data_IF_684707924254
#
_entry.id   IF_684707924254
#
_cell.length_a   1.000
_cell.length_b   1.000
_cell.length_c   1.000
_cell.angle_alpha   90.00
_cell.angle_beta   90.00
_cell.angle_gamma   90.00
#
_symmetry.space_group_name_H-M   'P 1'
#
loop_
_entity.id
_entity.type
_entity.pdbx_description
1 polymer ?
#
# COMPACT_ATOMS: atom_id res chain seq x y z
N UNK A 1 -10.53 4.15 32.55
CA UNK A 1 -12.28 4.56 32.24
C UNK A 1 -11.85 3.88 30.76
N UNK A 2 -12.80 3.16 30.28
CA UNK A 2 -13.42 2.54 28.46
C UNK A 2 -13.58 4.34 28.11
N UNK A 3 -12.21 4.42 26.84
CA UNK A 3 -12.05 5.14 26.15
C UNK A 3 -13.59 5.08 25.37
N UNK A 4 -13.81 6.36 24.99
CA UNK A 4 -15.65 6.69 24.07
C UNK A 4 -14.93 6.64 22.71
N UNK A 5 -15.54 5.72 22.24
CA UNK A 5 -15.74 5.28 20.90
C UNK A 5 -15.85 6.67 19.85
N UNK A 6 -15.41 7.00 19.10
CA UNK A 6 -15.95 8.46 18.32
C UNK A 6 -15.71 8.02 16.86
N UNK A 7 -16.44 7.71 16.34
CA UNK A 7 -16.99 7.25 14.69
C UNK A 7 -16.49 8.44 13.55
N UNK A 8 -15.35 9.10 14.46
CA UNK A 8 -14.84 10.58 13.55
C UNK A 8 -14.96 10.26 12.02
N UNK A 9 -14.53 9.10 11.29
CA UNK A 9 -14.45 9.41 10.00
C UNK A 9 -15.91 8.81 9.55
N UNK A 10 -16.26 7.69 9.93
CA UNK A 10 -17.73 7.53 9.58
C UNK A 10 -18.78 8.72 9.55
N UNK A 11 -18.67 9.47 10.20
CA UNK A 11 -19.56 10.83 10.93
C UNK A 11 -19.53 11.91 9.26
N UNK A 12 -17.84 12.33 9.25
CA UNK A 12 -17.14 12.69 8.02
C UNK A 12 -17.73 12.56 6.35
N UNK A 13 -17.50 11.07 6.28
CA UNK A 13 -17.59 9.88 5.09
C UNK A 13 -18.60 9.16 5.01
N UNK A 14 -19.84 9.26 5.14
CA UNK A 14 -20.70 8.70 5.10
C UNK A 14 -21.24 8.16 3.63
N UNK A 15 -22.28 7.00 3.63
CA UNK A 15 -21.89 6.70 2.51
C UNK A 15 -22.80 7.68 1.50
N UNK A 16 -23.33 8.19 1.84
CA UNK A 16 -24.23 9.00 1.05
C UNK A 16 -23.13 9.89 0.71
N UNK A 17 -22.52 10.67 1.42
CA UNK A 17 -21.12 11.44 0.84
C UNK A 17 -20.47 10.90 0.03
N UNK A 18 -19.86 9.31 0.22
CA UNK A 18 -18.98 8.55 -0.69
C UNK A 18 -19.66 8.46 -1.77
N UNK A 19 -20.88 8.25 -2.23
CA UNK A 19 -22.02 8.17 -3.13
C UNK A 19 -21.78 9.60 -4.19
N UNK A 20 -21.99 10.53 -3.40
CA UNK A 20 -22.26 11.71 -3.93
C UNK A 20 -20.79 12.41 -4.90
N UNK A 21 -20.10 12.05 -4.23
CA UNK A 21 -18.63 12.77 -4.44
C UNK A 21 -17.46 11.61 -4.74
N UNK A 22 -17.74 10.24 -5.14
CA UNK A 22 -16.62 9.57 -5.78
C UNK A 22 -16.68 9.51 -7.25
N UNK A 23 -15.77 8.98 -7.72
CA UNK A 23 -15.52 9.27 -9.10
C UNK A 23 -16.10 7.94 -9.76
N UNK A 24 -16.96 7.69 -10.85
CA UNK A 24 -17.41 6.63 -11.41
C UNK A 24 -16.33 5.91 -11.70
N UNK A 25 -16.32 4.16 -11.70
CA UNK A 25 -15.88 3.25 -11.62
C UNK A 25 -15.12 3.16 -13.52
N UNK A 26 -13.91 3.67 -13.05
CA UNK A 26 -12.77 3.28 -14.27
C UNK A 26 -12.62 5.19 -14.39
N UNK A 27 -13.05 5.88 -14.22
CA UNK A 27 -12.79 6.97 -14.26
C UNK A 27 -11.69 8.06 -13.06
N UNK A 28 -11.53 7.36 -12.26
CA UNK A 28 -10.44 7.62 -11.11
C UNK A 28 -8.85 6.89 -11.81
N UNK A 29 -8.36 7.86 -12.15
CA UNK A 29 -6.70 7.43 -12.97
C UNK A 29 -6.00 9.18 -12.17
N UNK A 30 -5.24 9.17 -10.68
CA UNK A 30 -4.35 10.27 -10.06
C UNK A 30 -3.18 10.03 -10.99
N UNK A 31 -2.84 9.08 -11.47
CA UNK A 31 -1.34 8.90 -12.31
C UNK A 31 -1.51 8.88 -13.73
N UNK A 32 -1.00 9.62 -15.07
CA UNK A 32 -1.04 9.17 -16.18
C UNK A 32 -0.31 7.92 -16.43
N UNK A 33 -1.14 7.02 -17.22
CA UNK A 33 -0.48 5.70 -17.72
C UNK A 33 0.32 6.77 -18.85
N UNK A 34 0.64 4.84 -19.30
CA UNK A 34 2.32 5.51 -19.89
C UNK A 34 2.54 5.38 -21.19
N UNK A 35 0.95 6.02 -21.74
CA UNK A 35 0.19 6.36 -23.42
C UNK A 35 0.39 8.24 -23.22
N UNK A 36 -0.16 8.52 -21.59
CA UNK A 36 0.58 10.07 -21.77
C UNK A 36 2.12 10.73 -21.82
N UNK A 37 2.71 10.72 -22.80
CA UNK A 37 3.90 10.79 -23.31
C UNK A 37 4.57 12.40 -23.04
N UNK A 38 3.44 12.73 -22.85
CA UNK A 38 3.84 14.53 -22.05
C UNK A 38 4.32 14.66 -20.60
N UNK A 39 3.38 13.91 -20.03
CA UNK A 39 3.44 13.88 -18.64
C UNK A 39 4.87 13.35 -17.77
N UNK A 40 5.15 12.03 -18.75
CA UNK A 40 6.19 11.57 -18.23
C UNK A 40 7.30 12.19 -19.18
N UNK A 41 7.49 12.90 -20.00
CA UNK A 41 8.14 13.82 -20.55
C UNK A 41 8.61 14.86 -19.76
N UNK A 42 7.24 15.12 -19.35
CA UNK A 42 7.51 16.55 -18.46
C UNK A 42 8.31 16.37 -17.06
N UNK A 43 8.86 14.99 -16.53
CA UNK A 43 9.82 14.87 -15.60
C UNK A 43 11.25 15.36 -15.81
N UNK A 44 12.28 15.78 -14.89
CA UNK A 44 13.28 16.54 -15.01
C UNK A 44 14.05 14.99 -15.73
N UNK A 45 15.15 15.22 -16.59
CA UNK A 45 16.09 14.17 -18.05
C UNK A 45 16.71 13.15 -16.38
N UNK A 46 17.11 13.93 -15.39
CA UNK A 46 17.84 12.94 -14.36
C UNK A 46 17.43 12.21 -13.59
N UNK A 47 16.13 12.43 -13.27
CA UNK A 47 15.03 11.62 -13.16
C UNK A 47 14.46 9.92 -13.90
N UNK A 48 13.98 11.14 -15.08
CA UNK A 48 13.92 9.88 -16.09
C UNK A 48 14.76 8.61 -16.14
N UNK A 49 15.83 9.05 -16.18
CA UNK A 49 17.33 8.03 -16.75
C UNK A 49 17.41 7.46 -15.70
N UNK A 50 17.36 7.69 -14.14
CA UNK A 50 17.35 6.83 -13.25
C UNK A 50 16.06 5.57 -13.20
N UNK A 51 14.89 6.32 -13.06
CA UNK A 51 14.03 5.17 -13.19
C UNK A 51 14.25 3.80 -14.54
N UNK A 52 14.74 4.54 -15.53
CA UNK A 52 15.15 3.67 -16.87
C UNK A 52 16.37 2.70 -16.48
N UNK A 53 17.40 3.32 -15.77
CA UNK A 53 18.62 2.69 -15.42
C UNK A 53 18.24 1.51 -14.32
N UNK A 54 17.13 1.90 -13.39
CA UNK A 54 16.74 0.85 -12.39
C UNK A 54 16.15 -0.03 -12.83
N UNK A 55 15.31 -0.10 -13.99
CA UNK A 55 14.62 -0.81 -14.92
C UNK A 55 15.58 -2.04 -15.59
N UNK A 56 16.82 -1.66 -16.35
CA UNK A 56 18.23 -1.51 -16.77
C UNK A 56 18.59 -2.95 -15.45
N UNK A 57 18.64 -2.65 -14.43
CA UNK A 57 19.08 -3.65 -13.18
C UNK A 57 18.12 -4.96 -13.16
N UNK A 58 16.65 -4.97 -13.29
CA UNK A 58 15.98 -5.89 -13.70
C UNK A 58 14.89 -6.69 -14.74
N UNK A 59 16.12 -5.94 -16.09
CA UNK A 59 15.60 -6.71 -17.30
C UNK A 59 15.58 -8.10 -17.61
N UNK A 60 16.23 -8.61 -17.06
CA UNK A 60 16.86 -9.98 -17.45
C UNK A 60 16.83 -10.40 -15.97
N UNK A 61 15.73 -10.10 -15.12
CA UNK A 61 15.63 -11.02 -13.83
C UNK A 61 14.40 -12.59 -14.34
N UNK A 62 15.65 -13.15 -13.45
CA UNK A 62 14.53 -14.89 -13.38
C UNK A 62 13.86 -14.97 -12.49
N UNK A 63 12.60 -14.99 -13.16
CA UNK A 63 11.33 -15.44 -12.13
C UNK A 63 11.08 -16.91 -11.93
N UNK A 64 12.44 -17.53 -11.35
CA UNK A 64 11.76 -18.76 -11.06
C UNK A 64 11.25 -19.32 -9.82
N UNK A 65 9.96 -20.15 -9.68
CA UNK A 65 9.31 -20.35 -9.05
C UNK A 65 9.74 -20.38 -7.68
N UNK A 66 8.71 -19.99 -6.71
CA UNK A 66 9.09 -20.02 -4.93
C UNK A 66 8.76 -21.78 -4.71
N UNK A 67 9.79 -22.40 -3.98
CA UNK A 67 9.66 -23.48 -3.72
C UNK A 67 8.38 -23.82 -2.34
N UNK A 68 7.69 -24.64 -2.30
CA UNK A 68 7.21 -25.02 -1.31
C UNK A 68 7.82 -25.36 0.30
N UNK A 69 9.17 -25.78 0.00
CA UNK A 69 10.12 -25.98 1.63
C UNK A 69 10.68 -24.69 1.85
N UNK A 70 10.60 -23.71 0.87
CA UNK A 70 11.24 -22.42 1.23
C UNK A 70 9.92 -21.66 2.37
N UNK A 71 8.93 -21.99 2.16
CA UNK A 71 8.23 -21.56 2.58
C UNK A 71 7.84 -22.22 3.91
N UNK A 72 8.18 -23.38 4.19
CA UNK A 72 7.96 -24.30 5.06
C UNK A 72 9.12 -24.02 6.37
N UNK A 73 10.46 -23.63 6.00
CA UNK A 73 11.37 -23.72 6.68
C UNK A 73 11.14 -22.43 7.80
N UNK A 74 9.77 -21.36 7.79
CA UNK A 74 9.24 -21.10 9.06
C UNK A 74 8.58 -21.68 9.87
N UNK A 75 8.16 -22.84 9.39
CA UNK A 75 7.38 -23.53 10.44
C UNK A 75 8.49 -24.83 11.12
N UNK A 76 9.60 -24.74 10.42
CA UNK A 76 10.67 -25.96 10.39
C UNK A 76 11.65 -25.75 11.43
N UNK A 77 11.50 -23.89 11.37
CA UNK A 77 12.96 -23.83 12.01
C UNK A 77 12.54 -21.88 12.32
N UNK A 78 11.59 -21.64 12.28
CA UNK A 78 11.25 -19.90 12.77
C UNK A 78 12.04 -18.93 11.27
N UNK A 79 13.19 -19.51 10.87
CA UNK A 79 13.22 -18.45 9.86
C UNK A 79 12.10 -18.50 8.86
N UNK A 80 12.16 -16.79 8.40
CA UNK A 80 10.66 -16.24 7.34
C UNK A 80 11.49 -15.22 6.07
N UNK A 81 12.63 -15.01 6.78
CA UNK A 81 13.72 -14.46 5.70
C UNK A 81 14.02 -14.72 4.46
N UNK A 82 14.44 -15.93 4.56
CA UNK A 82 14.75 -16.52 2.86
C UNK A 82 13.59 -16.09 2.04
N UNK A 83 12.62 -16.82 2.48
CA UNK A 83 11.33 -16.73 1.96
C UNK A 83 10.94 -15.26 1.46
N UNK A 84 10.80 -14.33 2.56
CA UNK A 84 10.39 -12.59 2.52
C UNK A 84 11.91 -12.61 1.39
N UNK A 85 12.77 -12.24 1.66
CA UNK A 85 13.81 -12.10 0.39
C UNK A 85 13.68 -12.11 -0.93
N UNK A 86 13.55 -13.25 -1.37
CA UNK A 86 12.31 -13.48 -2.65
C UNK A 86 11.08 -13.16 -2.67
N UNK A 87 10.01 -13.09 -1.86
CA UNK A 87 8.82 -12.04 -1.82
C UNK A 87 9.06 -10.79 -2.19
N UNK A 88 9.72 -10.28 -1.47
CA UNK A 88 10.03 -8.55 -1.73
C UNK A 88 11.23 -8.75 -3.06
N UNK A 89 11.92 -9.44 -2.97
CA UNK A 89 12.52 -8.81 -4.56
C UNK A 89 11.77 -8.84 -5.83
N UNK A 90 10.93 -9.87 -5.83
CA UNK A 90 9.94 -10.16 -6.92
C UNK A 90 9.25 -8.57 -6.98
N UNK A 91 8.26 -8.20 -5.71
CA UNK A 91 7.50 -6.78 -6.31
C UNK A 91 8.39 -6.02 -6.47
N UNK A 92 9.90 -5.77 -6.11
CA UNK A 92 10.69 -4.62 -5.78
C UNK A 92 11.23 -4.48 -7.66
N UNK A 93 11.21 -5.81 -8.35
CA UNK A 93 12.09 -5.89 -9.51
C UNK A 93 10.40 -5.54 -10.52
N UNK A 94 9.48 -6.22 -10.26
CA UNK A 94 8.14 -5.74 -10.77
C UNK A 94 8.01 -3.99 -10.80
N UNK A 95 8.17 -3.46 -9.60
CA UNK A 95 8.05 -1.85 -9.18
C UNK A 95 8.62 -0.85 -10.47
N UNK A 96 10.28 -1.35 -10.15
CA UNK A 96 11.21 -0.64 -11.43
C UNK A 96 11.20 -0.82 -12.65
N UNK A 97 10.95 -2.17 -13.14
CA UNK A 97 10.32 -2.45 -14.74
C UNK A 97 9.31 -1.47 -14.93
N UNK A 98 8.06 -1.53 -13.90
CA UNK A 98 6.60 -0.83 -14.55
C UNK A 98 7.05 0.75 -14.79
N UNK A 99 8.30 1.56 -13.60
CA UNK A 99 8.19 2.66 -13.61
C UNK A 99 9.66 3.05 -14.51
N UNK A 100 9.91 2.48 -14.96
CA UNK A 100 11.09 2.56 -16.26
C UNK A 100 9.96 2.12 -17.37
N UNK A 101 9.27 1.41 -17.61
CA UNK A 101 8.37 1.12 -19.04
C UNK A 101 7.88 2.61 -19.29
N UNK A 102 6.95 3.23 -17.72
CA UNK A 102 6.66 4.19 -17.97
C UNK A 102 7.24 5.48 -18.15
N UNK A 103 8.55 5.58 -17.54
CA UNK A 103 9.60 6.74 -18.19
C UNK A 103 9.91 6.79 -19.32
N UNK A 104 9.79 5.30 -19.87
CA UNK A 104 11.15 5.29 -21.11
C UNK A 104 9.95 5.20 -22.32
N UNK A 105 8.86 4.29 -22.04
CA UNK A 105 7.75 4.23 -23.32
C UNK A 105 8.46 3.62 -24.46
N UNK A 106 9.20 2.82 -24.55
CA UNK A 106 9.82 2.04 -26.08
C UNK A 106 9.10 0.71 -25.99
N UNK A 107 8.74 -0.10 -24.64
CA UNK A 107 7.83 -1.29 -24.70
C UNK A 107 9.09 -2.50 -24.44
N UNK A 108 10.07 -2.47 -24.36
CA UNK A 108 11.46 -3.10 -24.12
C UNK A 108 11.10 -3.57 -22.66
N UNK A 109 10.79 -3.43 -21.99
CA UNK A 109 10.09 -3.43 -20.28
C UNK A 109 8.98 -4.74 -20.31
N UNK A 110 7.89 -4.71 -21.19
CA UNK A 110 6.80 -5.21 -21.59
C UNK A 110 6.88 -6.85 -20.97
N UNK A 111 7.70 -7.60 -21.84
CA UNK A 111 7.73 -8.93 -21.67
C UNK A 111 8.45 -9.05 -20.04
N UNK A 112 9.30 -8.26 -19.63
CA UNK A 112 9.53 -8.77 -18.43
C UNK A 112 8.53 -8.23 -17.38
N UNK A 113 7.63 -7.35 -17.34
CA UNK A 113 6.57 -6.97 -16.83
C UNK A 113 5.99 -8.10 -16.64
N UNK A 114 5.12 -8.52 -18.03
CA UNK A 114 4.64 -9.47 -18.15
C UNK A 114 5.18 -11.07 -17.20
N UNK A 115 6.13 -11.10 -17.41
CA UNK A 115 7.07 -12.50 -16.66
C UNK A 115 6.31 -12.51 -14.99
N UNK A 116 6.60 -10.67 -15.16
CA UNK A 116 6.57 -10.66 -13.35
C UNK A 116 4.94 -10.68 -12.96
N UNK A 117 4.37 -10.01 -13.38
CA UNK A 117 2.93 -9.97 -13.09
C UNK A 117 2.23 -11.67 -13.12
N UNK A 118 2.34 -12.58 -13.90
CA UNK A 118 2.35 -14.02 -14.22
C UNK A 118 2.73 -15.23 -12.99
N UNK A 119 4.03 -14.48 -13.01
CA UNK A 119 5.18 -15.15 -11.73
C UNK A 119 4.23 -14.72 -10.27
N UNK A 120 4.20 -13.80 -9.95
CA UNK A 120 3.27 -13.33 -8.70
C UNK A 120 1.79 -13.92 -8.70
N UNK A 121 1.33 -13.70 -9.87
CA UNK A 121 -0.11 -14.19 -10.02
C UNK A 121 -0.36 -15.89 -9.64
N UNK A 122 0.68 -16.92 -10.48
CA UNK A 122 1.24 -18.00 -9.81
C UNK A 122 1.43 -18.14 -8.21
N UNK A 123 1.72 -17.33 -7.35
CA UNK A 123 2.15 -17.90 -6.07
C UNK A 123 0.70 -18.27 -5.56
N UNK A 124 1.02 -18.72 -4.53
CA UNK A 124 0.07 -19.70 -3.48
C UNK A 124 -0.80 -18.28 -2.47
N UNK A 125 0.06 -17.85 -2.43
CA UNK A 125 -0.19 -16.81 -1.25
C UNK A 125 0.71 -15.14 -1.49
N UNK A 126 0.21 -13.80 -1.17
CA UNK A 126 0.95 -12.93 -1.66
C UNK A 126 1.04 -12.49 -0.46
N UNK A 127 0.92 -13.04 0.82
CA UNK A 127 1.39 -13.02 1.93
C UNK A 127 2.69 -13.23 2.39
N UNK A 128 3.46 -13.49 3.73
CA UNK A 128 4.81 -14.20 4.15
C UNK A 128 4.19 -15.21 5.26
N UNK A 129 5.14 -16.01 5.27
CA UNK A 129 5.08 -17.10 6.29
C UNK A 129 3.99 -17.30 7.50
N UNK A 130 4.32 -16.21 8.29
CA UNK A 130 3.93 -15.86 9.56
C UNK A 130 2.40 -15.07 9.34
N UNK A 131 2.23 -14.78 8.61
CA UNK A 131 0.64 -14.25 8.30
C UNK A 131 -0.12 -15.16 7.73
N UNK A 132 0.24 -16.44 7.48
CA UNK A 132 -0.86 -17.46 6.67
C UNK A 132 -1.27 -17.90 8.01
N UNK A 133 -2.26 -17.89 8.37
CA UNK A 133 -3.04 -18.28 9.46
C UNK A 133 -4.69 -18.50 9.31
N UNK A 134 -5.10 -19.17 8.11
CA UNK A 134 -5.91 -19.88 7.62
C UNK A 134 -6.57 -20.86 8.48
N UNK A 135 -7.75 -20.18 8.86
CA UNK A 135 -8.37 -21.42 10.32
C UNK A 135 -8.59 -22.87 10.06
N UNK A 136 -8.86 -22.82 8.47
CA UNK A 136 -9.56 -24.34 8.65
C UNK A 136 -8.45 -25.10 8.67
N UNK A 137 -7.05 -24.76 8.58
CA UNK A 137 -5.69 -25.45 8.46
C UNK A 137 -4.48 -25.10 9.37
N UNK A 138 -4.97 -24.58 10.60
CA UNK A 138 -4.11 -23.62 11.56
C UNK A 138 -2.65 -24.61 11.91
N UNK A 139 -2.55 -25.78 11.57
CA UNK A 139 -1.15 -26.00 11.39
C UNK A 139 -0.13 -26.44 10.62
N UNK A 140 -1.38 -26.18 9.35
CA UNK A 140 -0.79 -26.21 8.07
C UNK A 140 0.77 -25.49 8.03
N UNK A 141 1.73 -25.89 7.23
CA UNK A 141 2.99 -25.46 6.76
C UNK A 141 2.75 -24.70 5.80
N UNK A 142 1.82 -24.77 4.90
CA UNK A 142 1.90 -24.17 3.54
C UNK A 142 0.39 -22.94 3.26
N UNK A 143 0.29 -22.28 2.67
CA UNK A 143 -0.52 -21.87 2.50
C UNK A 143 -2.06 -22.34 2.29
N UNK A 144 -3.28 -21.89 2.77
CA UNK A 144 -4.29 -22.65 2.35
C UNK A 144 -4.82 -21.34 1.02
N UNK A 145 -5.27 -22.25 -0.41
CA UNK A 145 -5.29 -21.34 -1.50
C UNK A 145 -6.60 -21.04 -1.55
N UNK A 146 -7.52 -22.04 -0.61
CA UNK A 146 -9.02 -21.93 -0.86
C UNK A 146 -9.89 -21.12 0.67
N UNK A 147 -8.84 -20.55 0.93
CA UNK A 147 -9.10 -20.21 2.19
C UNK A 147 -8.17 -18.47 2.43
N UNK A 148 -8.09 -17.49 1.25
CA UNK A 148 -7.56 -16.41 1.03
C UNK A 148 -7.31 -15.62 2.45
N UNK A 149 -6.30 -15.23 2.72
CA UNK A 149 -5.76 -14.34 3.98
C UNK A 149 -5.88 -13.13 3.20
N UNK A 150 -6.33 -12.09 3.88
CA UNK A 150 -5.90 -10.15 3.24
C UNK A 150 -5.37 -10.51 5.00
N UNK A 151 -4.03 -10.17 4.61
CA UNK A 151 -2.55 -9.36 5.47
C UNK A 151 -2.18 -8.15 4.65
N UNK A 152 -0.86 -7.54 5.09
CA UNK A 152 0.16 -6.71 4.86
C UNK A 152 0.19 -6.43 3.31
N UNK A 153 0.73 -8.00 3.27
CA UNK A 153 1.96 -7.97 1.74
C UNK A 153 0.70 -8.34 0.74
N UNK A 154 -0.35 -8.68 1.27
CA UNK A 154 -1.16 -9.36 0.14
C UNK A 154 -1.90 -8.70 -0.11
N UNK A 155 -2.37 -7.31 0.81
CA UNK A 155 -3.04 -6.04 0.29
C UNK A 155 -1.66 -5.00 -0.75
N UNK A 156 -0.56 -5.20 -0.28
CA UNK A 156 0.25 -4.35 -0.93
C UNK A 156 0.70 -4.94 -2.09
N UNK A 157 0.69 -6.89 -2.18
CA UNK A 157 0.70 -6.55 -4.05
C UNK A 157 -0.64 -6.74 -4.85
N UNK A 158 -1.55 -7.03 -4.24
CA UNK A 158 -2.88 -6.45 -5.07
C UNK A 158 -2.66 -4.92 -5.12
N UNK A 159 -2.21 -4.17 -4.63
CA UNK A 159 -2.22 -2.20 -5.10
C UNK A 159 -1.32 -2.66 -5.88
N UNK A 160 -0.49 -3.06 -6.13
CA UNK A 160 1.17 -2.91 -6.85
C UNK A 160 0.62 -3.64 -8.32
N UNK A 161 -0.24 -4.69 -8.20
CA UNK A 161 -0.48 -5.25 -9.29
C UNK A 161 -2.19 -4.31 -9.68
N UNK A 162 -2.92 -3.36 -9.14
CA UNK A 162 -3.36 -2.75 -9.48
C UNK A 162 -2.88 -1.39 -10.72
N UNK A 163 -1.82 -1.09 -9.23
CA UNK A 163 -0.87 0.27 -9.90
C UNK A 163 -0.79 -0.30 -11.87
N UNK A 164 -0.07 -1.22 -11.55
CA UNK A 164 0.48 -1.91 -12.83
C UNK A 164 -0.54 -2.21 -13.95
N UNK A 165 -1.57 -2.36 -13.28
CA UNK A 165 -2.54 -2.34 -14.56
C UNK A 165 -3.19 -1.03 -14.89
N UNK A 166 -3.81 0.03 -14.03
CA UNK A 166 -3.92 0.85 -14.26
C UNK A 166 -2.74 2.13 -15.18
N UNK A 167 -1.28 1.84 -15.27
CA UNK A 167 -0.41 2.43 -15.69
C UNK A 167 0.10 1.82 -17.27
N UNK A 168 0.54 0.65 -16.87
CA UNK A 168 0.54 -0.25 -18.36
C UNK A 168 -0.66 -0.92 -19.07
N UNK A 169 -1.71 -1.30 -18.85
CA UNK A 169 -2.86 -1.91 -18.62
C UNK A 169 -3.31 -1.80 -20.78
N UNK A 170 -3.22 -0.18 -20.70
CA UNK A 170 -3.27 -0.48 -22.08
C UNK A 170 -2.50 -0.81 -23.52
N UNK A 171 -1.50 -0.95 -22.79
CA UNK A 171 0.14 -1.51 -23.73
C UNK A 171 0.12 -3.14 -23.72
N UNK A 172 -0.27 -3.08 -22.08
CA UNK A 172 0.33 -4.93 -22.70
C UNK A 172 -1.35 -5.31 -23.12
N UNK A 173 -2.30 -4.41 -23.30
CA UNK A 173 -3.70 -5.40 -24.16
C UNK A 173 -3.68 -4.90 -25.47
N UNK A 174 -2.67 -3.91 -26.25
CA UNK A 174 -2.34 -3.50 -27.18
C UNK A 174 -2.12 -5.24 -27.89
N UNK A 175 -0.95 -5.90 -27.74
CA UNK A 175 -1.04 -7.21 -27.96
C UNK A 175 -2.89 -7.98 -27.74
N UNK A 176 -3.20 -8.55 -28.51
CA UNK A 176 -4.33 -9.57 -28.11
C UNK A 176 -3.37 -11.05 -27.80
N UNK A 177 -2.63 -11.23 -28.05
CA UNK A 177 -2.08 -12.44 -27.15
C UNK A 177 -1.56 -12.62 -25.53
N UNK A 178 -1.45 -10.78 -25.02
CA UNK A 178 -0.75 -10.56 -23.72
C UNK A 178 -2.38 -10.35 -22.81
N UNK A 179 -3.57 -10.10 -23.54
CA UNK A 179 -4.29 -9.33 -23.06
C UNK A 179 -4.86 -10.00 -21.95
N UNK A 180 -5.10 -11.06 -21.65
CA UNK A 180 -5.12 -11.92 -20.68
C UNK A 180 -4.80 -11.95 -19.43
N UNK A 181 -3.52 -10.93 -19.49
CA UNK A 181 -2.55 -10.45 -18.27
C UNK A 181 -3.24 -9.56 -17.38
N UNK A 182 -4.28 -8.46 -18.08
CA UNK A 182 -4.91 -7.58 -17.14
C UNK A 182 -5.98 -8.16 -16.79
N UNK A 183 -6.69 -8.94 -17.07
CA UNK A 183 -7.91 -10.16 -16.59
C UNK A 183 -7.31 -10.71 -15.72
N UNK A 184 -6.36 -11.38 -15.64
CA UNK A 184 -5.86 -12.03 -14.74
C UNK A 184 -5.53 -11.48 -13.70
N UNK A 185 -5.02 -10.48 -13.63
CA UNK A 185 -4.51 -9.33 -12.50
C UNK A 185 -5.84 -8.71 -11.56
N UNK A 186 -6.95 -8.46 -12.77
CA UNK A 186 -8.37 -8.66 -11.67
C UNK A 186 -9.00 -9.94 -10.92
N UNK A 187 -8.64 -10.43 -11.57
CA UNK A 187 -9.11 -12.18 -11.52
C UNK A 187 -8.52 -12.59 -9.77
N UNK A 188 -7.37 -12.21 -9.39
CA UNK A 188 -6.92 -12.49 -8.72
C UNK A 188 -6.89 -11.67 -7.61
N UNK A 189 -7.04 -9.99 -7.98
CA UNK A 189 -7.44 -8.77 -6.86
C UNK A 189 -8.70 -9.40 -6.45
N UNK A 190 -9.80 -9.51 -7.13
CA UNK A 190 -11.10 -9.76 -6.92
C UNK A 190 -10.92 -11.16 -5.93
N UNK A 191 -10.45 -11.90 -6.65
CA UNK A 191 -10.52 -13.40 -5.60
C UNK A 191 -10.34 -13.79 -4.51
N UNK A 192 -8.69 -12.90 -4.28
CA UNK A 192 -7.16 -12.97 -3.42
C UNK A 192 -7.42 -11.85 -2.00
N UNK A 193 -8.55 -10.54 -2.50
CA UNK A 193 -8.41 -9.57 -1.78
C UNK A 193 -10.18 -9.30 -1.69
N UNK A 194 -10.93 -8.41 -2.68
CA UNK A 194 -11.58 -7.98 -2.40
C UNK A 194 -12.96 -8.89 -2.18
N UNK A 195 -13.22 -9.90 -2.91
CA UNK A 195 -14.44 -11.04 -2.21
C UNK A 195 -14.06 -11.47 -0.77
N UNK A 196 -12.97 -11.71 0.06
CA UNK A 196 -12.67 -12.20 0.74
C UNK A 196 -12.60 -10.93 1.85
N UNK A 197 -12.20 -9.74 1.83
CA UNK A 197 -12.65 -9.06 2.65
C UNK A 197 -13.91 -8.29 2.69
N UNK A 198 -15.06 -8.89 1.12
CA UNK A 198 -16.64 -8.20 1.53
C UNK A 198 -16.65 -9.71 2.45
N UNK A 199 -16.77 -10.50 2.62
CA UNK A 199 -17.29 -11.53 3.26
C UNK A 199 -16.74 -11.87 4.27
N UNK A 200 -15.59 -11.57 4.98
CA UNK A 200 -15.06 -12.24 6.37
C UNK A 200 -14.87 -10.70 7.34
N UNK A 201 -15.59 -10.88 8.04
CA UNK A 201 -15.62 -9.55 9.07
C UNK A 201 -14.93 -9.93 10.32
N UNK A 202 -14.21 -10.66 10.95
CA UNK A 202 -13.67 -10.89 11.90
C UNK A 202 -11.80 -11.21 11.97
N UNK A 203 -11.18 -10.82 10.96
CA UNK A 203 -9.69 -10.57 10.94
C UNK A 203 -9.42 -9.75 12.28
N UNK A 204 -8.04 -10.34 12.71
CA UNK A 204 -8.08 -9.65 14.28
C UNK A 204 -7.46 -8.02 13.77
N UNK A 205 -6.58 -7.75 12.51
CA UNK A 205 -6.57 -6.43 12.21
C UNK A 205 -7.82 -6.19 11.85
N UNK A 206 -8.75 -6.14 11.49
CA UNK A 206 -10.16 -5.39 11.26
C UNK A 206 -10.90 -4.78 12.66
N UNK A 207 -11.02 -5.69 13.45
CA UNK A 207 -11.12 -5.20 14.57
C UNK A 207 -10.54 -4.54 15.90
N UNK A 208 -8.91 -4.84 15.50
CA UNK A 208 -7.98 -4.67 16.21
C UNK A 208 -7.79 -5.06 18.12
N UNK A 209 -8.88 -6.15 18.35
CA UNK A 209 -8.59 -7.03 19.53
C UNK A 209 -8.46 -6.19 20.59
N UNK A 210 -7.24 -6.60 21.45
CA UNK A 210 -7.28 -5.82 22.41
C UNK A 210 -5.77 -4.67 22.46
N UNK A 211 -5.43 -4.62 21.06
CA UNK A 211 -4.74 -3.69 20.74
C UNK A 211 -5.37 -2.96 19.40
N UNK A 212 -6.10 -1.89 19.92
CA UNK A 212 -6.93 -1.19 19.08
C UNK A 212 -5.76 -0.26 18.24
N UNK A 213 -5.14 0.40 18.37
CA UNK A 213 -3.79 0.77 17.67
C UNK A 213 -2.86 0.47 16.16
N UNK A 214 -2.99 -0.82 16.43
CA UNK A 214 -2.40 -1.92 15.20
C UNK A 214 -1.99 -1.15 14.02
N UNK A 215 -1.28 -1.52 13.23
CA UNK A 215 -0.83 -0.97 11.78
C UNK A 215 -1.16 -1.31 11.04
N UNK A 216 -1.30 -2.56 11.13
CA UNK A 216 -2.00 -3.61 10.04
C UNK A 216 -3.29 -2.84 9.70
N UNK A 217 -4.06 -2.46 10.28
CA UNK A 217 -5.33 -1.65 10.02
C UNK A 217 -5.34 -0.27 9.01
N UNK A 218 -5.06 0.93 8.78
CA UNK A 218 -4.63 1.15 7.91
C UNK A 218 -3.98 1.08 6.52
N UNK A 219 -2.51 0.09 7.16
CA UNK A 219 -1.84 -0.15 5.92
C UNK A 219 -2.52 -1.37 5.20
N UNK A 220 -3.94 -2.00 5.48
CA UNK A 220 -4.14 -2.64 4.54
C UNK A 220 -5.25 -1.91 3.87
N UNK A 221 -5.98 -1.16 4.62
CA UNK A 221 -7.40 -0.67 4.38
C UNK A 221 -6.51 0.72 3.07
N UNK A 222 -5.42 1.16 3.15
CA UNK A 222 -4.66 1.67 2.44
C UNK A 222 -4.45 1.50 0.60
N UNK A 223 -3.93 0.02 1.12
CA UNK A 223 -3.82 -0.75 -0.04
C UNK A 223 -5.13 -1.05 -0.99
N UNK A 224 -6.21 -1.84 -0.09
CA UNK A 224 -7.48 -1.81 -0.28
C UNK A 224 -8.30 -1.19 -0.99
N UNK A 225 -8.14 -0.05 -0.20
CA UNK A 225 -9.02 1.15 -1.26
C UNK A 225 -8.32 1.62 -2.98
N UNK A 226 -6.92 1.47 -2.81
CA UNK A 226 -6.42 1.54 -3.69
C UNK A 226 -6.78 0.21 -5.14
N UNK A 227 -6.87 -0.73 -4.78
CA UNK A 227 -7.48 -1.77 -5.27
C UNK A 227 -8.69 -1.76 -5.75
N UNK A 228 -9.82 -1.43 -4.50
CA UNK A 228 -11.08 -1.21 -4.46
C UNK A 228 -11.50 0.00 -5.82
N UNK A 229 -10.91 1.32 -5.79
CA UNK A 229 -10.97 2.32 -6.77
C UNK A 229 -10.45 1.91 -7.99
N UNK A 230 -9.32 0.91 -8.67
CA UNK A 230 -8.66 0.48 -9.78
C UNK A 230 -9.56 -0.77 -10.40
N UNK A 231 -10.18 -1.85 -9.40
CA UNK A 231 -10.73 -2.95 -9.75
C UNK A 231 -12.15 -3.08 -9.87
N UNK A 232 -12.78 -2.99 -9.05
CA UNK A 232 -14.10 -2.58 -8.63
C UNK A 232 -15.22 -1.69 -9.82
N UNK A 233 -15.76 -2.80 -10.26
CA UNK A 233 -16.18 -1.62 -11.72
C UNK A 233 -17.67 -1.63 -11.13
N UNK A 234 -18.55 -2.57 -9.89
CA UNK A 234 -19.72 -1.91 -9.37
C UNK A 234 -19.71 -1.18 -8.72
N UNK A 235 -20.39 -0.04 -8.88
CA UNK A 235 -20.50 1.06 -8.04
C UNK A 235 -21.36 1.05 -6.83
N UNK A 236 -21.88 0.04 -6.55
CA UNK A 236 -22.83 -0.11 -5.34
C UNK A 236 -22.23 -1.23 -4.12
N UNK A 237 -21.14 -1.94 -5.33
CA UNK A 237 -20.37 -3.17 -4.11
C UNK A 237 -18.86 -1.94 -4.18
N UNK A 238 -18.48 -1.06 -4.96
CA UNK A 238 -17.43 -0.44 -4.33
C UNK A 238 -18.01 1.06 -3.23
N UNK A 239 -19.11 0.93 -3.28
CA UNK A 239 -19.65 2.01 -2.46
C UNK A 239 -19.45 1.02 -0.55
N UNK A 240 -20.20 0.14 -1.22
CA UNK A 240 -20.07 -0.77 0.48
C UNK A 240 -18.36 -0.94 0.74
N UNK A 241 -17.62 -1.64 -0.27
CA UNK A 241 -16.46 -2.07 0.52
C UNK A 241 -15.27 -0.46 0.57
N UNK A 242 -16.20 0.38 0.05
CA UNK A 242 -15.35 1.89 0.95
C UNK A 242 -15.84 2.02 1.78
N UNK A 243 -17.06 2.36 2.05
CA UNK A 243 -17.83 2.58 3.93
C UNK A 243 -17.09 1.60 4.48
N UNK A 244 -17.41 0.54 4.23
CA UNK A 244 -16.43 -0.67 5.20
C UNK A 244 -14.87 -0.41 5.58
N UNK A 245 -14.36 0.10 4.47
CA UNK A 245 -12.47 0.61 4.80
C UNK A 245 -12.76 1.77 5.87
N UNK A 246 -13.52 3.30 5.34
CA UNK A 246 -13.86 3.72 6.61
C UNK A 246 -14.20 3.71 7.63
N UNK A 247 -15.64 2.92 8.08
CA UNK A 247 -15.67 2.70 9.49
C UNK A 247 -14.56 1.52 10.17
N UNK A 248 -13.72 0.80 9.32
CA UNK A 248 -12.27 0.12 9.93
C UNK A 248 -11.49 0.73 9.84
N UNK A 249 -11.65 2.14 9.71
CA UNK A 249 -10.32 3.30 10.06
C UNK A 249 -10.58 4.00 11.17
N UNK A 250 -12.16 4.16 11.87
CA UNK A 250 -12.50 4.58 12.80
C UNK A 250 -11.53 3.36 13.95
N UNK A 251 -12.06 1.87 13.69
CA UNK A 251 -11.60 0.80 14.91
C UNK A 251 -10.06 1.36 15.07
N UNK A 252 -9.39 1.63 14.23
CA UNK A 252 -7.87 2.32 14.17
C UNK A 252 -7.83 3.61 15.34
N UNK A 253 -8.07 4.79 14.35
CA UNK A 253 -8.74 6.20 15.07
C UNK A 253 -8.62 5.94 16.57
N UNK A 254 -9.64 5.14 16.88
CA UNK A 254 -10.25 4.71 18.47
C UNK A 254 -8.88 3.99 18.97
N UNK A 255 -8.08 3.69 18.60
CA UNK A 255 -6.98 3.17 19.33
C UNK A 255 -6.46 4.46 19.83
N UNK A 256 -6.00 5.68 19.30
CA UNK A 256 -5.34 6.38 19.07
C UNK A 256 -5.43 7.76 20.41
N UNK A 257 -4.38 8.05 21.09
CA UNK A 257 -4.48 9.56 22.07
C UNK A 257 -4.95 10.63 21.34
N UNK A 258 -5.57 11.39 22.10
CA UNK A 258 -6.04 12.71 21.07
C UNK A 258 -4.66 13.71 20.94
N UNK A 259 -3.15 12.80 21.60
CA UNK A 259 -1.97 13.63 21.00
C UNK A 259 -1.47 12.81 19.59
N UNK A 260 -2.07 12.04 18.83
CA UNK A 260 -1.67 11.40 18.11
C UNK A 260 -0.43 10.30 18.23
N UNK A 261 -0.16 10.25 19.86
CA UNK A 261 0.81 9.37 20.65
C UNK A 261 0.97 7.73 19.42
N UNK A 262 1.70 7.50 18.75
CA UNK A 262 2.17 6.19 18.12
C UNK A 262 2.51 4.75 19.05
N UNK A 263 1.35 4.14 19.94
CA UNK A 263 2.46 3.40 20.72
C UNK A 263 3.15 2.16 20.23
N UNK A 264 3.11 1.63 19.01
CA UNK A 264 3.92 0.85 18.21
C UNK A 264 5.47 1.20 18.16
N UNK A 265 6.28 2.57 18.36
CA UNK A 265 7.33 2.94 18.31
C UNK A 265 7.45 4.33 17.12
N UNK A 266 8.09 4.73 17.28
CA UNK A 266 8.57 6.08 16.02
C UNK A 266 8.02 5.06 14.50
N UNK A 267 9.76 4.01 15.08
CA UNK A 267 9.43 3.61 13.66
C UNK A 267 8.62 3.11 12.82
N UNK A 268 7.17 2.50 13.50
CA UNK A 268 6.01 2.03 12.84
C UNK A 268 5.19 3.26 12.14
N UNK A 269 5.78 4.60 12.85
CA UNK A 269 4.43 5.29 12.29
C UNK A 269 4.22 5.49 10.86
N UNK A 270 5.15 4.99 9.74
CA UNK A 270 5.21 4.96 8.60
C UNK A 270 4.03 3.98 8.07
N UNK A 271 4.06 2.86 9.01
CA UNK A 271 2.70 1.75 8.56
C UNK A 271 1.56 2.27 9.13
N UNK A 272 1.33 3.12 9.54
CA UNK A 272 0.43 3.18 10.65
C UNK A 272 -0.24 4.90 10.41
N UNK A 273 -0.11 5.74 11.04
CA UNK A 273 -0.09 7.27 10.82
C UNK A 273 -0.52 7.70 9.29
N UNK A 274 1.10 7.21 8.95
CA UNK A 274 1.14 7.42 7.45
C UNK A 274 0.55 6.17 6.71
N UNK A 275 0.15 5.30 6.77
CA UNK A 275 -1.08 4.70 5.72
C UNK A 275 -2.14 5.03 6.36
N UNK A 276 -2.59 5.36 7.40
CA UNK A 276 -3.94 6.16 7.45
C UNK A 276 -4.20 7.33 6.29
N UNK A 277 -2.70 8.35 6.64
CA UNK A 277 -2.98 9.40 5.61
C UNK A 277 -3.03 8.97 4.06
N UNK A 278 -2.18 8.36 3.36
CA UNK A 278 -2.23 7.52 2.14
C UNK A 278 -4.00 6.98 1.93
N UNK A 279 -4.49 6.42 2.78
CA UNK A 279 -6.11 5.80 2.80
C UNK A 279 -6.55 6.93 2.72
N UNK A 280 -6.78 7.95 3.23
CA UNK A 280 -7.34 9.07 3.06
C UNK A 280 -7.16 9.91 1.89
N UNK A 281 -5.53 10.02 1.53
CA UNK A 281 -5.55 11.01 0.13
C UNK A 281 -5.99 10.12 -1.00
N UNK A 282 -5.95 9.01 -1.16
CA UNK A 282 -6.75 7.97 -2.18
C UNK A 282 -8.58 8.28 -2.03
N UNK A 283 -9.40 8.59 -1.23
CA UNK A 283 -10.67 8.39 -1.04
C UNK A 283 -10.60 10.31 -1.60
N UNK A 284 -9.56 11.27 -1.25
CA UNK A 284 -9.91 12.59 -1.25
C UNK A 284 -9.43 12.46 -2.96
N UNK A 285 -8.46 12.21 -3.55
CA UNK A 285 -8.11 12.18 -4.84
C UNK A 285 -9.37 11.59 -5.57
N UNK A 286 -9.90 10.43 -5.50
CA UNK A 286 -11.26 10.05 -6.03
C UNK A 286 -12.36 10.77 -5.62
N UNK A 287 -12.72 11.75 -5.21
CA UNK A 287 -13.47 12.60 -5.06
C UNK A 287 -12.75 14.11 -5.21
N UNK A 288 -11.89 14.88 -5.70
CA UNK A 288 -11.20 16.09 -6.68
C UNK A 288 -11.04 16.77 -5.34
N UNK A 289 -11.00 15.99 -4.16
CA UNK A 289 -11.01 17.19 -2.75
C UNK A 289 -12.25 16.76 -1.65
N UNK A 290 -13.13 16.58 -2.32
CA UNK A 290 -14.66 17.05 -1.49
C UNK A 290 -14.86 15.88 -0.76
N UNK A 291 -14.12 15.12 -0.46
CA UNK A 291 -13.76 13.57 0.79
C UNK A 291 -12.37 13.98 1.71
N UNK A 292 -11.67 15.11 1.88
CA UNK A 292 -10.88 15.55 2.58
C UNK A 292 -11.19 15.73 3.42
N UNK A 293 -10.36 15.21 4.91
CA UNK A 293 -10.75 15.34 6.29
C UNK A 293 -9.66 15.98 7.46
N UNK A 294 -8.78 16.86 6.26
CA UNK A 294 -7.71 16.84 6.96
C UNK A 294 -7.81 18.29 8.13
N UNK A 295 -8.84 18.62 8.46
CA UNK A 295 -9.40 19.53 9.59
C UNK A 295 -9.79 18.92 10.94
N UNK A 296 -9.64 17.21 10.57
CA UNK A 296 -9.65 16.69 11.95
C UNK A 296 -8.54 16.26 12.90
N UNK A 297 -8.37 17.01 13.86
CA UNK A 297 -7.35 17.35 14.88
C UNK A 297 -6.73 16.39 15.11
N UNK A 298 -7.59 15.37 15.37
CA UNK A 298 -6.65 13.82 15.51
C UNK A 298 -5.46 13.52 14.23
N UNK A 299 -6.19 13.73 13.41
CA UNK A 299 -5.47 12.97 12.12
C UNK A 299 -3.81 13.92 11.73
N UNK A 300 -3.81 15.45 12.24
CA UNK A 300 -3.39 16.23 12.11
C UNK A 300 -2.55 16.40 13.55
N UNK A 301 -2.52 15.75 14.59
CA UNK A 301 -1.66 14.98 15.82
C UNK A 301 -0.97 14.05 15.50
N UNK A 302 -1.35 12.81 14.56
CA UNK A 302 -0.95 11.65 14.53
C UNK A 302 0.37 11.84 13.21
N UNK A 303 -0.02 12.80 12.29
CA UNK A 303 1.17 13.80 11.48
C UNK A 303 2.36 13.99 12.39
N UNK A 304 2.24 15.14 13.33
CA UNK A 304 3.07 15.90 14.04
C UNK A 304 3.06 15.04 15.13
N UNK A 305 3.58 13.59 15.82
CA UNK A 305 3.94 13.01 15.99
C UNK A 305 5.70 12.46 15.72
N UNK A 306 5.54 11.77 14.10
CA UNK A 306 6.85 11.99 13.34
C UNK A 306 7.66 13.01 14.04
N UNK A 307 8.06 14.10 13.76
CA UNK A 307 8.71 15.39 14.29
C UNK A 307 9.11 15.63 15.39
N UNK A 308 7.72 15.54 16.34
CA UNK A 308 7.92 15.83 17.77
C UNK A 308 9.05 14.75 18.37
N UNK A 309 9.20 13.06 17.44
CA UNK A 309 10.05 12.42 18.39
C UNK A 309 11.29 12.59 17.88
N UNK A 310 11.13 13.29 16.66
CA UNK A 310 12.91 13.23 15.96
C UNK A 310 13.63 14.15 17.20
N UNK A 311 14.98 13.24 17.35
CA UNK A 311 16.36 13.68 17.82
C UNK A 311 17.49 14.55 17.05
N UNK A 312 18.05 13.90 15.75
CA UNK A 312 18.80 14.63 14.85
C UNK A 312 19.11 13.44 14.34
N UNK A 313 19.77 13.85 12.86
CA UNK A 313 19.66 12.98 12.05
C UNK A 313 18.74 12.05 11.41
N UNK A 314 19.04 10.58 11.65
CA UNK A 314 18.11 9.80 11.72
C UNK A 314 17.84 9.17 13.31
N UNK A 315 18.16 9.34 13.93
CA UNK A 315 17.91 9.04 15.69
C UNK A 315 16.01 9.79 15.87
N UNK A 316 15.72 8.92 16.45
CA UNK A 316 14.21 9.30 17.02
C UNK A 316 14.31 8.33 18.29
N UNK A 317 13.38 9.49 19.52
CA UNK A 317 13.09 8.36 20.69
C UNK A 317 12.77 7.17 20.33
N UNK A 318 13.50 6.28 21.23
CA UNK A 318 13.30 4.60 20.90
C UNK A 318 12.36 4.47 22.03
N UNK A 319 11.40 3.61 21.55
CA UNK A 319 10.74 2.72 22.50
C UNK A 319 9.69 1.38 22.16
N UNK A 320 9.00 0.72 22.61
CA UNK A 320 8.45 -0.42 21.91
C UNK A 320 8.97 -1.19 20.75
N UNK A 321 8.67 -1.48 19.90
CA UNK A 321 9.52 -2.71 19.19
C UNK A 321 10.21 -1.81 17.61
N UNK A 322 10.45 -0.60 18.32
CA UNK A 322 11.23 0.80 16.86
C UNK A 322 12.61 0.03 17.44
N UNK A 323 13.10 0.96 15.85
CA UNK A 323 14.74 1.32 15.54
C UNK A 323 15.22 2.62 16.05
N UNK A 324 16.21 2.77 16.76
CA UNK A 324 16.75 4.13 17.42
C UNK A 324 16.88 4.86 15.78
N UNK A 325 17.02 4.14 14.82
CA UNK A 325 17.41 4.85 13.90
C UNK A 325 16.48 4.54 12.52
N UNK A 326 15.37 5.53 12.29
CA UNK A 326 14.30 5.47 11.40
C UNK A 326 14.46 6.54 9.93
N UNK A 327 14.13 5.34 9.00
CA UNK A 327 14.09 6.36 8.09
C UNK A 327 13.46 6.32 7.50
N UNK A 328 12.90 7.45 6.96
CA UNK A 328 11.68 8.24 6.68
C UNK A 328 11.44 8.44 5.45
N UNK A 329 10.32 7.71 4.83
CA UNK A 329 9.46 8.35 3.30
C UNK A 329 9.12 9.61 3.11
N UNK A 330 10.10 10.22 2.73
CA UNK A 330 10.43 11.89 3.01
C UNK A 330 9.01 12.22 1.98
N UNK A 331 8.52 11.77 0.86
CA UNK A 331 7.89 12.37 0.28
C UNK A 331 6.31 12.40 0.69
N UNK A 332 5.98 11.12 1.93
CA UNK A 332 4.69 11.06 2.33
C UNK A 332 4.85 11.90 3.41
N UNK A 333 5.85 12.18 4.37
CA UNK A 333 5.50 12.82 5.50
C UNK A 333 5.51 14.73 4.68
N UNK A 334 5.67 14.63 3.83
CA UNK A 334 6.03 16.11 3.19
C UNK A 334 4.18 16.54 2.64
N UNK A 335 3.83 15.13 1.95
CA UNK A 335 2.43 16.00 1.82
C UNK A 335 1.75 15.96 2.84
N UNK A 336 1.75 14.70 4.03
CA UNK A 336 0.55 14.94 5.05
C UNK A 336 1.23 16.41 5.78
N UNK A 337 2.32 16.71 5.35
CA UNK A 337 2.56 18.23 6.13
C UNK A 337 1.46 19.23 5.67
N UNK A 338 1.55 18.81 4.20
CA UNK A 338 1.07 19.90 3.24
C UNK A 338 -0.46 19.82 3.25
N UNK A 339 -1.15 18.51 3.55
CA UNK A 339 -2.84 18.53 3.72
C UNK A 339 -3.18 19.20 4.75
N UNK A 340 -2.24 19.08 6.06
CA UNK A 340 -2.70 19.47 7.39
C UNK A 340 -2.46 20.57 7.55
N UNK A 341 -1.57 21.53 6.63
CA UNK A 341 -1.01 22.77 6.98
C UNK A 341 -0.11 22.77 8.17
N UNK A 342 0.66 21.83 8.41
CA UNK A 342 1.70 21.45 9.30
C UNK A 342 2.99 21.47 9.05
N UNK A 343 3.64 22.82 8.81
CA UNK A 343 4.87 23.44 8.59
C UNK A 343 5.78 22.51 9.05
N UNK A 344 6.17 22.18 10.53
CA UNK A 344 6.53 21.39 10.93
C UNK A 344 6.88 20.02 10.07
N UNK A 345 5.91 19.58 9.69
CA UNK A 345 5.90 17.89 9.36
C UNK A 345 6.43 18.45 8.22
N UNK A 346 5.78 19.02 6.99
CA UNK A 346 6.28 19.25 6.06
C UNK A 346 7.79 19.44 6.04
N UNK A 347 8.25 20.65 6.69
CA UNK A 347 9.76 20.65 6.90
C UNK A 347 10.45 19.66 7.16
N UNK A 348 10.22 18.11 8.30
CA UNK A 348 10.77 17.09 8.32
C UNK A 348 10.57 16.30 7.48
N UNK A 349 9.61 16.00 6.31
CA UNK A 349 10.03 15.48 5.36
C UNK A 349 10.56 15.63 3.96
N UNK A 350 10.85 17.14 4.23
CA UNK A 350 11.51 18.12 3.20
C UNK A 350 13.35 17.67 3.92
N UNK A 351 13.61 17.47 5.21
CA UNK A 351 14.65 17.63 5.52
C UNK A 351 14.98 15.83 5.47
N UNK A 352 14.04 14.60 5.58
CA UNK A 352 14.71 13.64 5.36
C UNK A 352 14.58 12.76 3.32
N UNK A 353 13.79 14.23 2.82
CA UNK A 353 14.70 13.73 1.88
C UNK A 353 16.19 13.90 0.85
N UNK A 354 16.64 15.26 2.05
CA UNK A 354 17.64 15.27 1.68
C UNK A 354 18.86 14.44 2.06
N UNK A 355 18.25 13.80 3.46
CA UNK A 355 19.22 12.74 3.42
C UNK A 355 18.92 11.55 3.42
N UNK A 356 17.66 11.50 2.53
CA UNK A 356 17.89 10.45 1.87
C UNK A 356 18.78 9.95 0.34
N UNK A 357 18.75 11.46 -0.08
CA UNK A 357 19.87 11.63 -1.01
C UNK A 357 21.21 11.32 -0.79
N UNK A 358 22.07 12.50 0.69
CA UNK A 358 22.84 12.42 1.04
C UNK A 358 23.59 10.79 1.20
N UNK A 359 22.62 9.40 1.46
CA UNK A 359 22.87 8.39 2.07
C UNK A 359 22.52 7.55 1.03
N UNK A 360 22.05 7.79 -0.70
CA UNK A 360 21.99 6.99 -1.57
C UNK A 360 20.47 6.34 -1.02
N UNK A 361 19.53 6.13 -0.27
CA UNK A 361 18.32 5.81 0.23
C UNK A 361 16.90 6.35 -1.00
N UNK A 362 16.46 5.55 -1.59
CA UNK A 362 15.48 6.03 -2.23
C UNK A 362 14.40 5.84 -1.31
N UNK A 363 13.10 7.15 -1.50
CA UNK A 363 11.77 6.58 -0.27
C UNK A 363 11.33 5.30 -1.14
N UNK A 364 10.94 4.45 -0.38
CA UNK A 364 9.92 2.81 -0.71
C UNK A 364 8.86 3.18 -0.98
#
# INVERSE_FOLDING_TARGET
>A
MAKETLDILSERLTPNRLRAHLSLPGDWQPFPAAENREAWSALPEAQRRELVGQGEAWHDYDWAPIRATTFLDFRRSGNRSRFEDMHFTRRHALHHLVLAECAEGQGRFLDAVINGIWAICEESFWGIPPHSFAPLHPHAGLPEVTYPVVDLFAAETGALLAWTRSLLGARIDADPHTAIVTDRIEHEIRARLINPYRNVPWWPWLRCGNRPDNNWNPWIHSNLIACILLIETDPEVRLELLSRCVAGMDVFLNGYGTDGGCDEGTAYWQRAGASLFEALEWLRLASDGELAVWDLPLIREIGLFLPRMHVSGDWYVNYADGMARVHVDADLAWRFGLRTGDAALSAHGAYAASRNVALGRVDE
#
